data_IF_268395303824
#
_entry.id   IF_268395303824
#
_cell.length_a   1.000
_cell.length_b   1.000
_cell.length_c   1.000
_cell.angle_alpha   90.00
_cell.angle_beta   90.00
_cell.angle_gamma   90.00
#
_symmetry.space_group_name_H-M   'P 1'
#
loop_
_entity.id
_entity.type
_entity.pdbx_description
1 polymer ?
#
# COMPACT_ATOMS: atom_id res chain seq x y z
N UNK A 1 -40.16 -3.21 -52.30
CA UNK A 1 -40.35 -1.82 -51.96
C UNK A 1 -38.71 -1.83 -50.76
N UNK A 2 -37.83 -2.33 -50.81
CA UNK A 2 -36.95 -1.32 -51.50
C UNK A 2 -36.27 -0.10 -50.55
N UNK A 3 -35.76 0.24 -50.12
CA UNK A 3 -34.26 0.21 -50.77
C UNK A 3 -32.86 -0.09 -49.88
N UNK A 4 -31.80 -0.42 -50.01
CA UNK A 4 -30.49 -0.58 -50.00
C UNK A 4 -29.60 0.62 -50.06
N UNK A 5 -28.58 1.12 -49.18
CA UNK A 5 -27.40 1.48 -49.86
C UNK A 5 -26.35 1.27 -48.95
N UNK A 6 -25.39 0.77 -50.09
CA UNK A 6 -24.39 0.20 -48.66
C UNK A 6 -23.03 1.61 -48.56
N UNK A 7 -21.67 1.06 -47.99
CA UNK A 7 -20.13 1.44 -47.74
C UNK A 7 -19.73 2.92 -48.44
N UNK A 8 -19.28 3.46 -47.86
CA UNK A 8 -17.64 3.81 -48.12
C UNK A 8 -16.75 4.27 -46.83
N UNK A 9 -15.58 3.61 -47.11
CA UNK A 9 -14.56 3.69 -46.71
C UNK A 9 -13.68 5.54 -47.22
N UNK A 10 -12.64 5.71 -45.83
CA UNK A 10 -12.03 6.88 -45.97
C UNK A 10 -11.18 7.14 -44.82
N UNK A 11 -10.37 6.75 -44.46
CA UNK A 11 -8.91 6.99 -44.56
C UNK A 11 -8.35 8.77 -44.35
N UNK A 12 -7.83 8.48 -43.12
CA UNK A 12 -6.45 9.51 -42.83
C UNK A 12 -6.89 10.97 -42.15
N UNK A 13 -7.01 11.11 -41.02
CA UNK A 13 -6.09 12.52 -40.51
C UNK A 13 -5.50 12.51 -39.00
N UNK A 14 -4.49 12.61 -39.20
CA UNK A 14 -3.53 13.20 -37.68
C UNK A 14 -3.72 14.53 -37.86
N UNK A 15 -4.79 15.29 -37.11
CA UNK A 15 -4.83 16.75 -37.38
C UNK A 15 -3.78 16.89 -36.04
N UNK A 16 -3.07 17.65 -36.69
CA UNK A 16 -2.09 18.92 -35.61
C UNK A 16 -3.06 19.73 -34.84
N UNK A 17 -3.94 19.41 -34.35
CA UNK A 17 -4.47 20.21 -33.20
C UNK A 17 -3.94 20.55 -31.91
N UNK A 18 -3.91 21.73 -32.01
CA UNK A 18 -3.11 22.22 -30.84
C UNK A 18 -3.26 21.62 -29.46
N UNK A 19 -2.82 21.02 -28.36
CA UNK A 19 -3.43 20.66 -27.47
C UNK A 19 -4.27 21.68 -26.49
N UNK A 20 -5.05 21.64 -26.43
CA UNK A 20 -6.37 23.05 -25.44
C UNK A 20 -5.51 22.28 -23.91
N UNK A 21 -4.81 22.92 -23.23
CA UNK A 21 -4.12 22.85 -22.13
C UNK A 21 -5.31 22.93 -20.95
N UNK A 22 -6.35 23.15 -21.25
CA UNK A 22 -7.59 23.56 -20.27
C UNK A 22 -8.52 22.21 -19.33
N UNK A 23 -8.39 21.20 -20.05
CA UNK A 23 -8.30 20.19 -19.23
C UNK A 23 -7.58 19.71 -17.89
N UNK A 24 -7.58 20.98 -16.69
CA UNK A 24 -6.90 20.75 -15.78
C UNK A 24 -7.72 19.63 -14.95
N UNK A 25 -7.45 18.64 -15.15
CA UNK A 25 -7.87 17.60 -14.19
C UNK A 25 -8.15 18.07 -12.67
N UNK A 26 -9.34 17.83 -12.52
CA UNK A 26 -10.28 18.79 -11.40
C UNK A 26 -9.57 18.08 -10.13
N UNK A 27 -8.26 19.82 -9.67
CA UNK A 27 -7.55 19.47 -8.35
C UNK A 27 -8.01 18.86 -7.18
N UNK A 28 -7.75 17.23 -6.87
CA UNK A 28 -8.27 16.31 -6.09
C UNK A 28 -7.94 16.70 -4.47
N UNK A 29 -8.81 16.70 -3.67
CA UNK A 29 -8.47 17.12 -2.36
C UNK A 29 -7.99 15.84 -1.62
N UNK A 30 -7.18 15.45 -0.95
CA UNK A 30 -6.44 14.58 0.02
C UNK A 30 -6.57 14.56 1.42
N UNK A 31 -7.19 13.69 2.23
CA UNK A 31 -6.91 14.49 3.78
C UNK A 31 -5.79 13.71 4.34
N UNK A 32 -4.81 15.00 4.93
CA UNK A 32 -3.40 14.51 5.06
C UNK A 32 -3.07 14.64 6.81
N UNK A 33 -3.28 13.35 7.16
CA UNK A 33 -3.33 13.03 8.60
C UNK A 33 -1.43 12.89 9.05
N UNK A 34 -1.13 14.05 9.40
CA UNK A 34 0.98 14.32 9.57
C UNK A 34 1.21 13.10 10.91
N UNK A 35 -0.22 12.65 11.55
CA UNK A 35 0.62 11.57 12.59
C UNK A 35 1.73 12.21 14.11
N UNK A 36 2.47 11.34 14.76
CA UNK A 36 3.39 11.86 15.70
C UNK A 36 4.60 11.37 15.36
N UNK A 37 5.30 11.69 16.34
CA UNK A 37 6.77 12.11 16.93
C UNK A 37 7.78 12.36 14.90
N UNK A 38 7.75 11.38 14.64
CA UNK A 38 8.66 11.95 12.98
C UNK A 38 7.68 12.30 11.84
N UNK A 39 6.33 11.74 11.79
CA UNK A 39 5.30 12.47 11.12
C UNK A 39 5.06 13.31 10.40
N UNK A 40 5.02 14.54 11.30
CA UNK A 40 4.88 16.09 10.65
C UNK A 40 5.71 16.22 9.75
N UNK A 41 7.31 15.94 10.07
CA UNK A 41 8.64 16.12 9.32
C UNK A 41 8.55 15.06 7.98
N UNK A 42 8.30 13.66 8.18
CA UNK A 42 7.92 13.60 6.70
C UNK A 42 6.60 13.46 5.97
N UNK A 43 5.75 13.94 6.49
CA UNK A 43 4.68 14.40 6.02
C UNK A 43 5.35 15.93 5.21
N UNK A 44 5.34 16.83 5.68
CA UNK A 44 5.89 18.23 5.17
C UNK A 44 6.85 17.56 4.23
N UNK A 45 7.35 16.60 4.22
CA UNK A 45 8.49 16.19 3.20
C UNK A 45 7.57 15.84 1.79
N UNK A 46 6.93 15.05 1.94
CA UNK A 46 6.00 14.59 0.96
C UNK A 46 5.27 16.25 0.15
N UNK A 47 4.48 16.97 0.94
CA UNK A 47 4.22 18.02 0.61
C UNK A 47 5.16 19.08 -0.65
N UNK A 48 6.11 19.13 0.17
CA UNK A 48 7.02 19.80 -1.10
C UNK A 48 7.16 19.01 -1.90
N UNK A 49 7.52 17.61 -2.28
CA UNK A 49 7.79 16.82 -3.04
C UNK A 49 6.88 17.13 -4.32
N UNK A 50 5.18 16.79 -3.93
CA UNK A 50 4.73 17.32 -4.80
C UNK A 50 3.97 18.21 -5.44
N UNK A 51 4.53 19.44 -4.05
CA UNK A 51 4.29 20.81 -4.95
C UNK A 51 5.29 21.24 -5.93
N UNK A 52 6.79 20.61 -6.06
CA UNK A 52 7.72 20.63 -6.85
C UNK A 52 7.50 19.80 -7.87
N UNK A 53 6.84 18.70 -7.89
CA UNK A 53 6.05 17.95 -8.76
C UNK A 53 5.04 18.60 -9.27
N UNK A 54 4.80 19.59 -8.98
CA UNK A 54 3.06 20.25 -9.79
C UNK A 54 1.98 18.85 -9.72
N UNK A 55 1.85 18.59 -8.78
CA UNK A 55 0.72 17.15 -8.52
C UNK A 55 -0.53 17.82 -8.29
N UNK A 56 -1.60 17.70 -9.08
CA UNK A 56 -3.14 18.11 -9.08
C UNK A 56 -3.93 17.78 -7.48
N UNK A 57 -2.77 17.83 -6.50
CA UNK A 57 -4.12 17.62 -4.89
C UNK A 57 -3.34 18.86 -4.32
N UNK A 58 -4.66 18.78 -3.52
CA UNK A 58 -5.19 19.61 -2.14
C UNK A 58 -5.33 19.11 -1.24
N UNK A 59 -4.29 19.41 -0.14
CA UNK A 59 -4.31 18.91 1.01
C UNK A 59 -5.08 19.52 2.16
N UNK A 60 -5.61 18.71 2.44
CA UNK A 60 -6.96 18.81 3.70
C UNK A 60 -5.97 18.28 5.11
N UNK A 61 -5.31 19.35 5.99
CA UNK A 61 -5.12 18.71 7.62
C UNK A 61 -5.87 18.57 8.13
N UNK A 62 -5.78 17.27 8.94
CA UNK A 62 -6.87 17.19 10.03
C UNK A 62 -5.69 16.13 10.41
N UNK A 63 -6.23 16.42 12.05
CA UNK A 63 -5.56 15.43 13.66
C UNK A 63 -6.99 14.12 13.73
N UNK A 64 -6.10 13.76 14.16
CA UNK A 64 -7.15 12.14 14.23
C UNK A 64 -6.64 11.84 15.81
N UNK A 65 -6.28 12.66 16.59
CA UNK A 65 -5.82 12.30 18.07
C UNK A 65 -7.65 12.12 18.93
N UNK A 66 -7.47 11.09 19.41
CA UNK A 66 -8.73 10.19 19.99
C UNK A 66 -9.67 11.19 20.52
N UNK A 67 -10.84 11.36 20.34
CA UNK A 67 -11.79 12.25 21.62
C UNK A 67 -12.74 10.77 21.87
N UNK A 68 -13.28 10.99 23.14
CA UNK A 68 -14.34 10.52 24.40
C UNK A 68 -15.89 10.92 23.65
N UNK A 69 -16.41 9.91 23.16
CA UNK A 69 -18.31 10.13 23.31
C UNK A 69 -18.18 10.63 24.53
N UNK A 70 -19.57 11.17 24.68
CA UNK A 70 -20.47 11.59 25.86
C UNK A 70 -20.79 10.44 26.88
N UNK A 71 -20.49 8.82 25.72
CA UNK A 71 -20.77 7.51 26.67
C UNK A 71 -19.58 7.26 26.83
N UNK A 72 -18.30 7.97 26.97
CA UNK A 72 -17.30 7.24 27.53
C UNK A 72 -16.23 6.29 26.46
N UNK A 73 -16.58 6.51 25.38
CA UNK A 73 -16.41 5.22 23.83
C UNK A 73 -15.00 6.44 23.37
N UNK A 74 -14.07 5.85 23.36
CA UNK A 74 -12.85 6.15 22.01
C UNK A 74 -13.15 6.33 20.80
N UNK A 75 -13.37 7.75 20.03
CA UNK A 75 -13.45 8.06 18.50
C UNK A 75 -12.68 9.09 17.63
N UNK A 76 -12.96 8.51 16.73
CA UNK A 76 -12.27 9.78 15.60
C UNK A 76 -12.43 11.32 15.92
N UNK A 77 -11.66 12.23 15.78
CA UNK A 77 -12.39 13.82 15.75
C UNK A 77 -13.45 13.59 14.06
N UNK A 78 -15.08 14.11 14.61
CA UNK A 78 -15.63 14.21 13.80
C UNK A 78 -15.41 14.95 12.60
N UNK A 79 -14.74 15.92 12.70
CA UNK A 79 -13.89 16.58 12.16
C UNK A 79 -13.41 15.82 10.82
N UNK A 80 -11.96 14.86 11.18
CA UNK A 80 -11.15 13.61 10.46
C UNK A 80 -12.16 12.80 9.58
N UNK A 81 -13.43 12.49 10.43
CA UNK A 81 -14.30 11.32 9.88
C UNK A 81 -15.02 12.49 8.31
N UNK A 82 -15.54 13.48 9.11
CA UNK A 82 -16.07 14.44 7.76
C UNK A 82 -15.61 14.64 6.58
N UNK A 83 -13.78 14.74 6.69
CA UNK A 83 -13.34 15.13 6.07
C UNK A 83 -12.85 13.51 4.72
N UNK A 84 -13.07 12.75 5.71
CA UNK A 84 -12.22 11.48 5.19
C UNK A 84 -13.43 10.85 4.03
N UNK A 85 -14.72 10.85 5.03
CA UNK A 85 -16.57 10.81 4.36
C UNK A 85 -16.23 11.34 2.72
N UNK A 86 -15.52 12.92 3.14
CA UNK A 86 -16.04 13.69 1.60
C UNK A 86 -15.05 13.39 0.82
N UNK A 87 -13.63 13.17 1.29
CA UNK A 87 -12.38 12.99 0.17
C UNK A 87 -12.17 11.60 -0.29
N UNK A 88 -12.99 10.70 0.21
CA UNK A 88 -12.32 9.39 0.83
C UNK A 88 -11.09 8.95 0.43
N UNK A 89 -9.64 10.01 0.19
CA UNK A 89 -8.75 9.34 0.21
C UNK A 89 -8.21 10.06 1.42
N UNK A 90 -6.93 9.60 2.23
CA UNK A 90 -6.06 9.72 3.23
C UNK A 90 -4.52 9.56 2.89
N UNK A 91 -4.00 10.29 3.28
CA UNK A 91 -2.41 9.81 3.44
C UNK A 91 -2.04 10.27 4.79
N UNK A 92 -1.56 8.97 5.63
CA UNK A 92 -1.39 9.04 7.13
C UNK A 92 0.13 9.13 7.45
N UNK A 93 0.59 9.90 8.45
CA UNK A 93 2.10 9.59 9.20
C UNK A 93 1.67 8.50 10.18
N UNK A 94 2.90 8.48 10.86
CA UNK A 94 3.40 6.99 12.12
C UNK A 94 2.14 8.09 13.21
N UNK A 95 1.25 6.83 14.06
CA UNK A 95 0.43 7.24 15.29
C UNK A 95 1.38 6.15 16.14
N UNK A 96 1.33 7.48 17.36
CA UNK A 96 1.30 6.64 18.47
C UNK A 96 0.00 5.95 19.10
N UNK A 97 0.50 4.41 19.41
CA UNK A 97 -0.02 4.11 20.38
C UNK A 97 0.11 3.80 21.90
N UNK A 98 -0.56 4.36 23.15
CA UNK A 98 0.15 4.04 24.36
C UNK A 98 0.09 2.20 24.71
N UNK A 99 0.94 1.89 25.12
CA UNK A 99 1.53 0.96 25.64
C UNK A 99 0.81 0.25 27.15
N UNK A 100 -0.32 -0.94 26.85
CA UNK A 100 -1.00 -1.32 28.47
C UNK A 100 -2.25 -0.58 29.26
N UNK A 101 -2.20 0.85 29.00
CA UNK A 101 -2.93 1.84 29.56
C UNK A 101 -3.62 2.73 28.33
N UNK A 102 -4.89 3.40 28.48
CA UNK A 102 -5.48 4.52 27.61
C UNK A 102 -6.34 4.22 26.14
N UNK A 103 -6.10 4.60 25.26
CA UNK A 103 -6.99 4.47 24.36
C UNK A 103 -6.94 3.33 22.92
N UNK A 104 -7.78 2.61 22.43
CA UNK A 104 -7.15 1.21 21.56
C UNK A 104 -6.29 2.22 20.48
N UNK A 105 -5.85 1.16 19.84
CA UNK A 105 -5.04 1.51 19.24
C UNK A 105 -5.44 2.33 18.04
N UNK A 106 -5.07 3.58 17.57
CA UNK A 106 -5.74 4.40 16.55
C UNK A 106 -5.69 3.94 14.97
N UNK A 107 -4.24 3.22 14.56
CA UNK A 107 -4.59 2.41 13.55
C UNK A 107 -5.67 1.62 13.51
N UNK A 108 -6.09 0.89 14.54
CA UNK A 108 -7.47 -0.28 14.43
C UNK A 108 -8.70 0.44 14.51
N UNK A 109 -8.91 1.81 14.93
CA UNK A 109 -10.03 2.40 15.51
C UNK A 109 -10.17 3.66 13.63
N UNK A 110 -9.23 3.79 12.79
CA UNK A 110 -9.06 4.26 11.77
C UNK A 110 -9.98 2.88 11.07
N UNK A 111 -8.96 1.69 10.73
CA UNK A 111 -9.69 0.79 9.93
C UNK A 111 -10.91 0.35 10.46
N UNK A 112 -11.31 0.20 11.56
CA UNK A 112 -12.70 -0.32 11.86
C UNK A 112 -13.77 0.67 11.39
N UNK A 113 -13.77 1.97 11.37
CA UNK A 113 -14.10 3.16 11.53
C UNK A 113 -14.41 3.85 9.62
N UNK A 114 -13.37 3.75 8.81
CA UNK A 114 -13.75 3.31 7.66
C UNK A 114 -13.91 1.97 6.59
N UNK A 115 -14.22 0.95 7.26
CA UNK A 115 -13.92 -0.20 6.84
C UNK A 115 -13.07 -0.66 5.51
N UNK A 116 -11.22 -0.50 6.15
CA UNK A 116 -9.65 -0.77 5.24
C UNK A 116 -9.64 -2.22 5.64
N UNK A 117 -10.48 -2.78 4.83
CA UNK A 117 -10.57 -4.17 4.76
C UNK A 117 -9.27 -4.83 4.21
N UNK A 118 -8.63 -4.39 3.31
CA UNK A 118 -7.42 -5.16 2.55
C UNK A 118 -6.17 -4.09 2.75
N UNK A 119 -4.80 -4.91 3.44
CA UNK A 119 -4.12 -3.82 3.73
C UNK A 119 -3.03 -4.52 2.38
N UNK A 120 -2.35 -3.38 1.62
CA UNK A 120 -1.80 -3.57 0.64
C UNK A 120 -0.23 -3.44 1.08
N UNK A 121 0.78 -4.37 1.03
CA UNK A 121 2.41 -4.07 1.39
C UNK A 121 2.80 -4.70 0.26
N UNK A 122 3.45 -3.99 -1.01
CA UNK A 122 4.09 -4.27 -1.95
C UNK A 122 5.98 -4.04 -1.19
N UNK A 123 6.51 -4.95 -1.91
CA UNK A 123 7.94 -5.32 -1.21
C UNK A 123 8.65 -5.36 -2.56
N UNK A 124 9.69 -4.75 -3.17
CA UNK A 124 10.28 -4.55 -4.27
C UNK A 124 11.82 -3.70 -3.54
N UNK A 125 12.26 -4.89 -4.23
CA UNK A 125 14.14 -4.77 -4.01
C UNK A 125 14.47 -3.03 -4.87
N UNK A 126 15.31 -2.65 -4.13
CA UNK A 126 15.37 -1.23 -4.58
C UNK A 126 17.07 -1.21 -5.12
N UNK A 127 17.03 -0.45 -6.61
CA UNK A 127 18.27 -0.63 -7.15
C UNK A 127 19.34 0.41 -6.44
N UNK A 128 20.60 -0.29 -6.25
CA UNK A 128 21.63 0.69 -5.53
C UNK A 128 21.05 0.26 -3.72
N UNK A 129 20.02 -0.39 -3.43
CA UNK A 129 20.42 -0.65 -1.90
C UNK A 129 20.57 -2.25 -1.84
N UNK A 130 22.14 -2.12 -1.37
CA UNK A 130 22.25 -3.53 -1.49
C UNK A 130 21.67 -4.27 0.12
N UNK A 131 21.19 -5.85 0.18
CA UNK A 131 20.00 -6.50 0.81
C UNK A 131 21.06 -7.96 0.34
N UNK A 132 20.87 -8.76 1.18
CA UNK A 132 21.19 -10.50 1.24
C UNK A 132 20.64 -10.82 -0.04
N UNK A 133 19.38 -10.11 -0.24
CA UNK A 133 18.08 -11.02 -1.65
C UNK A 133 17.96 -9.82 -3.00
N UNK A 134 18.07 -10.29 -3.81
CA UNK A 134 18.42 -9.67 -4.73
C UNK A 134 16.86 -10.12 -5.38
N UNK A 135 16.13 -9.25 -6.28
CA UNK A 135 15.08 -8.98 -7.16
C UNK A 135 13.77 -9.52 -6.56
N UNK A 136 13.57 -9.16 -5.20
CA UNK A 136 12.26 -9.32 -4.72
C UNK A 136 11.11 -8.64 -5.25
N UNK A 137 10.16 -9.26 -5.47
CA UNK A 137 9.30 -7.87 -6.33
C UNK A 137 8.21 -8.73 -6.06
N UNK A 138 7.70 -8.52 -4.28
CA UNK A 138 6.25 -9.41 -4.47
C UNK A 138 5.08 -8.85 -3.50
N UNK A 139 4.05 -9.05 -3.46
CA UNK A 139 2.83 -8.08 -2.60
C UNK A 139 1.76 -9.12 -1.45
N UNK A 140 1.88 -8.70 -0.65
CA UNK A 140 0.94 -9.18 0.43
C UNK A 140 -0.23 -8.24 0.51
N UNK A 141 -1.54 -8.93 0.18
CA UNK A 141 -2.84 -8.06 0.70
C UNK A 141 -2.96 -9.32 2.19
N UNK A 142 -3.35 -8.15 2.96
CA UNK A 142 -3.58 -8.61 4.62
C UNK A 142 -4.99 -8.49 4.20
N UNK A 143 -6.01 -9.13 5.18
CA UNK A 143 -7.35 -9.37 5.49
C UNK A 143 -7.08 -8.01 6.96
N UNK A 144 -7.84 -6.61 7.20
CA UNK A 144 -7.46 -6.05 8.22
C UNK A 144 -8.39 -5.60 8.83
N UNK A 145 -9.78 -6.45 8.87
CA UNK A 145 -10.92 -5.92 10.13
C UNK A 145 -10.98 -7.33 10.92
N UNK A 146 -10.53 -8.82 10.72
CA UNK A 146 -11.24 -9.93 11.69
C UNK A 146 -9.80 -10.43 11.91
N UNK A 147 -9.73 -11.51 12.39
CA UNK A 147 -8.96 -12.64 12.99
C UNK A 147 -8.73 -12.30 14.43
N UNK A 148 -7.00 -12.97 14.53
CA UNK A 148 -6.88 -12.44 15.89
C UNK A 148 -6.89 -10.96 16.23
N UNK A 149 -6.74 -9.97 15.78
CA UNK A 149 -6.86 -8.64 15.95
C UNK A 149 -8.75 -7.80 15.81
N UNK A 150 -9.48 -9.19 16.64
CA UNK A 150 -10.54 -8.64 16.77
C UNK A 150 -10.55 -7.99 18.45
N UNK A 151 -9.98 -8.66 19.49
CA UNK A 151 -9.56 -7.87 20.34
C UNK A 151 -10.27 -8.63 22.03
N UNK A 152 -10.53 -9.92 20.93
CA UNK A 152 -11.72 -10.47 21.78
C UNK A 152 -10.77 -11.02 22.88
N UNK A 153 -10.58 -11.17 23.95
CA UNK A 153 -10.18 -11.50 25.01
C UNK A 153 -10.44 -11.72 26.03
N UNK A 154 -10.47 -13.31 27.34
CA UNK A 154 -11.30 -12.89 28.27
C UNK A 154 -10.38 -14.05 29.51
N UNK A 155 -10.70 -13.72 30.69
CA UNK A 155 -9.93 -14.92 31.81
C UNK A 155 -10.89 -15.92 31.48
N UNK A 156 -10.80 -16.80 31.72
CA UNK A 156 -11.96 -18.01 31.80
C UNK A 156 -11.50 -18.93 33.56
N UNK A 157 -10.97 -18.95 34.11
CA UNK A 157 -10.49 -19.08 35.55
C UNK A 157 -8.92 -18.01 35.73
N UNK A 158 -8.50 -18.01 36.72
CA UNK A 158 -7.47 -17.40 37.19
C UNK A 158 -6.51 -18.37 36.96
N UNK A 159 -5.08 -17.65 35.99
CA UNK A 159 -4.02 -17.59 35.29
C UNK A 159 -4.47 -18.51 33.56
N UNK A 160 -5.70 -18.53 33.49
CA UNK A 160 -6.21 -19.25 32.46
C UNK A 160 -7.16 -17.84 31.37
N UNK A 161 -6.10 -17.45 30.06
CA UNK A 161 -6.98 -16.46 29.49
C UNK A 161 -6.87 -17.57 28.47
N UNK A 162 -8.34 -16.96 27.42
CA UNK A 162 -8.73 -17.28 25.90
C UNK A 162 -8.56 -15.74 24.98
N UNK A 163 -8.19 -16.35 24.06
CA UNK A 163 -8.27 -15.46 22.76
C UNK A 163 -9.22 -16.03 21.78
N UNK A 164 -9.84 -15.39 21.36
CA UNK A 164 -11.06 -15.33 20.03
C UNK A 164 -10.47 -14.94 18.69
N UNK A 165 -9.67 -16.23 17.80
CA UNK A 165 -9.79 -15.87 16.25
C UNK A 165 -11.63 -15.83 16.03
N UNK A 166 -11.91 -14.75 15.10
CA UNK A 166 -12.65 -14.54 14.29
C UNK A 166 -12.68 -14.34 12.82
N UNK A 167 -12.86 -15.87 12.02
CA UNK A 167 -13.05 -15.41 10.30
C UNK A 167 -14.04 -15.70 10.01
N UNK A 168 -15.02 -14.48 8.94
CA UNK A 168 -15.98 -14.37 8.58
C UNK A 168 -15.93 -14.84 6.99
N UNK A 169 -17.24 -15.33 6.52
CA UNK A 169 -17.43 -15.92 5.32
C UNK A 169 -17.72 -14.27 4.21
N UNK A 170 -18.08 -13.30 4.99
CA UNK A 170 -18.11 -11.76 3.66
C UNK A 170 -16.37 -11.59 3.96
N UNK A 171 -15.67 -11.04 4.86
CA UNK A 171 -14.44 -10.75 5.27
C UNK A 171 -13.63 -11.83 4.07
N UNK A 172 -13.59 -12.95 4.10
CA UNK A 172 -12.65 -13.65 3.35
C UNK A 172 -13.02 -13.49 2.36
N UNK A 173 -14.37 -13.48 1.52
CA UNK A 173 -15.06 -13.46 0.27
C UNK A 173 -13.69 -12.08 -0.30
N UNK A 174 -14.58 -10.94 0.21
CA UNK A 174 -13.86 -9.69 -0.34
C UNK A 174 -12.51 -9.53 -0.31
N UNK A 175 -11.76 -9.73 0.63
CA UNK A 175 -9.99 -9.58 0.73
C UNK A 175 -9.44 -10.86 -0.36
N UNK A 176 -10.24 -11.79 -0.41
CA UNK A 176 -9.73 -12.97 -1.86
C UNK A 176 -10.34 -11.97 -2.93
N UNK A 177 -11.37 -11.66 -3.58
CA UNK A 177 -11.88 -10.84 -4.54
C UNK A 177 -10.75 -9.24 -5.24
N UNK A 178 -10.65 -9.05 -3.77
CA UNK A 178 -9.92 -7.65 -3.82
C UNK A 178 -8.38 -8.46 -4.35
N UNK A 179 -7.93 -9.41 -4.22
CA UNK A 179 -6.38 -9.64 -4.30
C UNK A 179 -6.01 -10.15 -5.60
N UNK A 180 -7.58 -10.90 -6.41
CA UNK A 180 -7.41 -11.17 -7.56
C UNK A 180 -7.74 -10.28 -8.71
N UNK A 181 -8.58 -9.16 -8.50
CA UNK A 181 -8.62 -8.08 -9.02
C UNK A 181 -7.40 -7.17 -8.71
N UNK A 182 -6.78 -6.81 -7.99
CA UNK A 182 -5.29 -6.94 -7.77
C UNK A 182 -4.11 -7.16 -8.50
N UNK A 183 -4.09 -8.57 -8.63
CA UNK A 183 -3.59 -9.17 -9.70
C UNK A 183 -3.79 -9.23 -10.78
N UNK A 184 -4.96 -8.96 -11.82
CA UNK A 184 -5.41 -8.84 -12.70
C UNK A 184 -4.89 -7.25 -13.37
N UNK A 185 -5.31 -6.42 -12.33
CA UNK A 185 -4.95 -5.12 -12.81
C UNK A 185 -3.40 -4.78 -12.73
N UNK A 186 -2.66 -5.16 -11.86
CA UNK A 186 -1.30 -4.90 -11.97
C UNK A 186 -0.49 -5.87 -12.60
N UNK A 187 -1.10 -7.03 -13.76
CA UNK A 187 -0.53 -7.74 -14.75
C UNK A 187 0.69 -8.80 -13.89
N UNK A 188 -0.21 -9.31 -12.45
CA UNK A 188 0.47 -10.26 -11.85
C UNK A 188 -0.07 -11.61 -12.05
N UNK A 189 0.70 -12.54 -12.56
CA UNK A 189 0.37 -14.03 -12.85
C UNK A 189 -0.15 -14.77 -11.67
N UNK A 190 0.49 -15.03 -10.35
CA UNK A 190 -0.38 -15.69 -9.46
C UNK A 190 -0.23 -15.28 -8.24
N UNK A 191 -1.98 -15.46 -7.73
CA UNK A 191 -2.19 -15.41 -6.17
C UNK A 191 -2.25 -16.43 -5.27
N UNK A 192 -1.53 -16.46 -4.61
CA UNK A 192 -1.44 -17.40 -3.06
C UNK A 192 -2.42 -17.02 -2.05
N UNK A 193 -2.91 -18.12 -2.02
CA UNK A 193 -3.56 -17.99 -0.55
C UNK A 193 -2.94 -18.37 0.92
N UNK A 194 -2.34 -17.87 1.61
CA UNK A 194 -1.50 -18.26 3.23
C UNK A 194 -2.17 -18.74 4.15
N UNK A 195 -2.15 -19.94 4.58
CA UNK A 195 -3.12 -20.28 5.43
C UNK A 195 -2.44 -21.59 6.59
N UNK A 196 -3.38 -21.92 7.77
CA UNK A 196 -2.64 -22.88 8.30
C UNK A 196 -4.00 -24.00 8.77
N UNK A 197 -4.82 -24.58 8.02
CA UNK A 197 -5.67 -25.15 7.82
C UNK A 197 -5.72 -26.52 8.52
N UNK A 198 -4.42 -26.97 8.74
CA UNK A 198 -4.11 -28.11 9.22
C UNK A 198 -4.20 -28.33 10.28
N UNK A 199 -4.24 -27.29 11.24
CA UNK A 199 -4.39 -27.06 12.71
C UNK A 199 -6.08 -26.19 12.75
N UNK A 200 -5.93 -25.27 12.07
CA UNK A 200 -7.00 -24.64 12.25
C UNK A 200 -8.38 -24.56 11.37
N UNK A 201 -8.55 -26.20 11.44
CA UNK A 201 -9.59 -26.49 10.02
C UNK A 201 -10.84 -25.55 9.69
N UNK A 202 -11.48 -24.98 11.40
CA UNK A 202 -12.74 -24.13 11.15
C UNK A 202 -12.59 -22.49 10.36
N UNK A 203 -11.75 -21.97 11.17
CA UNK A 203 -11.28 -20.82 10.76
C UNK A 203 -10.53 -20.63 9.63
N UNK A 204 -9.28 -21.13 9.44
CA UNK A 204 -8.30 -20.92 8.37
C UNK A 204 -9.00 -21.92 6.78
N UNK A 205 -9.72 -23.21 7.30
CA UNK A 205 -10.33 -23.81 6.48
C UNK A 205 -12.06 -22.57 5.70
N UNK A 206 -12.24 -21.79 6.48
CA UNK A 206 -13.52 -21.02 5.82
C UNK A 206 -12.55 -19.66 5.23
N UNK A 207 -11.81 -19.68 5.60
CA UNK A 207 -10.68 -18.23 4.79
C UNK A 207 -10.41 -19.08 3.09
N UNK A 208 -10.07 -20.24 3.02
CA UNK A 208 -9.46 -21.26 2.31
C UNK A 208 -10.43 -21.47 1.22
N UNK A 209 -11.70 -21.88 2.00
CA UNK A 209 -12.77 -22.34 1.19
C UNK A 209 -12.69 -21.16 0.14
N UNK A 210 -13.12 -19.50 0.63
CA UNK A 210 -14.07 -18.70 -0.14
C UNK A 210 -12.62 -17.90 -0.96
N UNK A 211 -11.29 -18.48 -0.94
CA UNK A 211 -10.37 -18.50 -1.82
C UNK A 211 -10.50 -18.94 -3.31
N UNK A 212 -10.65 -20.61 -2.62
CA UNK A 212 -11.06 -21.34 -3.53
C UNK A 212 -11.89 -20.57 -4.68
N UNK A 213 -13.77 -20.54 -4.01
CA UNK A 213 -14.43 -20.09 -4.39
C UNK A 213 -14.10 -18.84 -5.35
N UNK A 214 -13.67 -17.91 -4.52
CA UNK A 214 -13.28 -16.82 -5.60
C UNK A 214 -12.32 -17.17 -7.00
N UNK A 215 -11.01 -17.70 -6.36
CA UNK A 215 -10.55 -18.45 -7.68
C UNK A 215 -11.10 -19.16 -9.10
N UNK A 216 -12.43 -19.30 -8.95
CA UNK A 216 -12.73 -20.24 -9.77
C UNK A 216 -13.65 -18.98 -10.72
N UNK A 217 -13.67 -17.14 -10.83
CA UNK A 217 -14.71 -16.44 -11.14
C UNK A 217 -13.07 -15.91 -11.97
N UNK A 218 -11.70 -16.27 -11.73
CA UNK A 218 -10.48 -15.66 -12.33
C UNK A 218 -9.37 -16.43 -13.12
N UNK A 219 -10.01 -16.96 -14.14
CA UNK A 219 -9.14 -18.22 -15.03
C UNK A 219 -7.75 -17.66 -15.32
N UNK A 220 -7.64 -16.72 -15.50
CA UNK A 220 -6.29 -15.74 -15.99
C UNK A 220 -5.18 -15.81 -14.97
N UNK A 221 -6.10 -16.04 -13.60
CA UNK A 221 -4.41 -15.95 -12.37
C UNK A 221 -4.77 -17.33 -11.83
N UNK A 222 -3.14 -17.50 -11.64
CA UNK A 222 -2.65 -18.93 -11.11
C UNK A 222 -3.31 -18.90 -9.70
N UNK A 223 -3.88 -19.06 -8.93
CA UNK A 223 -4.25 -19.98 -7.39
C UNK A 223 -2.83 -20.85 -6.96
N UNK A 224 -2.45 -20.27 -5.93
CA UNK A 224 -1.66 -21.25 -4.94
C UNK A 224 -2.73 -21.29 -3.20
N UNK A 225 -2.26 -22.37 -2.94
CA UNK A 225 -2.23 -22.86 -1.34
C UNK A 225 -0.97 -22.60 -0.81
N UNK A 226 -0.68 -22.22 0.41
CA UNK A 226 0.34 -22.73 0.93
C UNK A 226 0.62 -22.54 2.44
N UNK A 227 1.27 -23.65 3.53
CA UNK A 227 0.98 -23.28 4.49
C UNK A 227 1.58 -21.85 4.89
N UNK A 228 1.69 -21.12 6.32
CA UNK A 228 1.98 -20.19 6.92
C UNK A 228 3.92 -20.60 7.19
N UNK A 229 3.82 -21.49 7.88
CA UNK A 229 5.61 -22.03 7.96
C UNK A 229 5.98 -21.91 6.70
N UNK A 230 5.76 -23.18 5.48
CA UNK A 230 6.63 -22.83 4.50
C UNK A 230 6.57 -22.04 3.75
N UNK A 231 5.31 -20.49 3.86
CA UNK A 231 5.63 -19.76 3.39
C UNK A 231 6.76 -18.90 3.34
N UNK A 232 7.19 -19.31 5.33
CA UNK A 232 8.07 -18.39 6.07
C UNK A 232 9.43 -18.56 5.58
N UNK A 233 9.39 -20.21 5.23
CA UNK A 233 10.57 -20.70 5.14
C UNK A 233 11.18 -20.64 3.42
N UNK A 234 10.47 -20.60 2.78
CA UNK A 234 10.49 -20.63 1.19
C UNK A 234 11.12 -19.07 0.81
N UNK A 235 10.17 -18.15 2.00
CA UNK A 235 10.42 -16.74 1.52
C UNK A 235 11.75 -16.14 2.11
N UNK A 236 12.52 -16.89 3.17
CA UNK A 236 13.82 -16.28 3.08
C UNK A 236 15.13 -17.28 2.47
N UNK A 237 14.67 -18.70 1.87
CA UNK A 237 15.47 -19.35 0.73
C UNK A 237 15.42 -18.66 -0.52
N UNK A 238 14.14 -18.40 -0.93
CA UNK A 238 14.13 -17.16 -2.44
C UNK A 238 12.51 -17.23 -2.74
N UNK A 239 12.58 -15.43 -2.11
CA UNK A 239 11.72 -14.92 -2.24
C UNK A 239 10.62 -14.20 -3.86
N UNK A 240 11.83 -14.98 -4.61
CA UNK A 240 11.58 -14.36 -6.23
C UNK A 240 10.33 -15.52 -6.64
N UNK A 241 9.92 -16.60 -5.78
CA UNK A 241 9.32 -17.57 -6.08
C UNK A 241 7.68 -17.26 -5.73
N UNK A 242 7.50 -15.90 -5.07
CA UNK A 242 6.42 -15.61 -4.43
C UNK A 242 5.58 -13.95 -5.46
N UNK A 243 4.38 -13.99 -5.95
CA UNK A 243 4.03 -13.00 -6.66
C UNK A 243 2.87 -12.14 -5.76
N UNK A 244 1.55 -12.24 -5.89
CA UNK A 244 0.44 -11.87 -4.78
C UNK A 244 0.26 -13.11 -3.35
N UNK A 245 0.24 -12.55 -2.50
CA UNK A 245 0.05 -13.51 -0.93
C UNK A 245 -1.28 -12.62 -0.91
N UNK A 246 -2.23 -13.48 -0.54
CA UNK A 246 -3.41 -13.52 0.71
C UNK A 246 -3.80 -14.17 1.58
N UNK A 247 -3.97 -13.53 2.82
CA UNK A 247 -3.93 -13.91 4.22
C UNK A 247 -4.63 -13.24 5.07
N UNK A 248 -5.10 -14.28 6.45
CA UNK A 248 -5.85 -13.52 7.34
C UNK A 248 -5.02 -13.07 8.30
N UNK A 249 -5.50 -11.90 9.02
CA UNK A 249 -4.89 -10.67 9.40
C UNK A 249 -3.69 -10.97 9.99
N UNK A 250 -3.00 -11.20 11.22
CA UNK A 250 -2.21 -11.97 11.84
C UNK A 250 -1.19 -12.33 11.40
N UNK A 251 -1.54 -13.30 10.18
CA UNK A 251 -0.09 -13.72 9.13
C UNK A 251 0.60 -12.68 8.17
N UNK A 252 -0.33 -11.77 7.88
CA UNK A 252 -0.07 -10.69 7.01
C UNK A 252 0.39 -9.68 7.80
N UNK A 253 0.56 -9.42 9.46
CA UNK A 253 1.31 -8.17 10.04
C UNK A 253 2.76 -9.16 9.97
N UNK A 254 2.75 -10.54 10.47
CA UNK A 254 4.10 -11.02 10.73
C UNK A 254 5.05 -10.90 8.97
N UNK A 255 4.43 -11.51 8.03
CA UNK A 255 4.55 -12.18 6.63
C UNK A 255 4.55 -10.94 6.11
N UNK A 256 4.41 -9.59 6.10
CA UNK A 256 4.54 -8.18 5.56
C UNK A 256 6.04 -7.28 5.67
N UNK A 257 6.14 -7.72 7.09
CA UNK A 257 7.51 -7.10 8.02
C UNK A 257 8.70 -7.99 7.70
N UNK A 258 8.04 -9.49 7.59
CA UNK A 258 9.22 -10.33 7.08
C UNK A 258 9.50 -9.81 5.55
N UNK A 259 9.10 -9.70 5.25
CA UNK A 259 9.30 -8.74 3.22
C UNK A 259 9.72 -7.41 3.18
N UNK A 260 9.43 -6.36 4.37
CA UNK A 260 9.97 -5.43 4.73
C UNK A 260 11.23 -5.52 4.88
N UNK A 261 11.91 -6.93 5.76
CA UNK A 261 13.68 -7.05 6.14
C UNK A 261 14.04 -7.65 4.95
N UNK A 262 13.68 -8.26 3.90
CA UNK A 262 14.12 -8.46 2.60
C UNK A 262 14.46 -7.77 1.90
N UNK A 263 13.79 -6.23 1.65
CA UNK A 263 14.43 -4.78 0.35
C UNK A 263 14.56 -4.17 1.52
N UNK A 264 14.78 -4.29 2.78
CA UNK A 264 15.79 -2.88 3.46
C UNK A 264 15.55 -2.09 4.68
N UNK A 265 14.56 -2.91 5.40
CA UNK A 265 12.93 -2.73 6.62
C UNK A 265 12.29 -2.01 6.44
N UNK A 266 11.59 -1.51 7.31
CA UNK A 266 10.11 -0.74 7.54
C UNK A 266 10.33 0.67 6.92
N UNK A 267 11.50 1.51 6.82
CA UNK A 267 11.42 2.74 6.49
C UNK A 267 11.67 2.40 4.93
N UNK A 268 11.78 2.00 3.85
CA UNK A 268 11.58 2.03 3.02
C UNK A 268 9.88 1.13 2.08
N UNK A 269 9.44 0.33 3.02
CA UNK A 269 8.40 -0.30 2.85
C UNK A 269 6.40 0.22 2.80
N UNK A 270 5.91 0.93 1.40
CA UNK A 270 4.79 1.50 1.63
C UNK A 270 3.96 0.90 1.91
N UNK A 271 2.49 1.38 2.19
CA UNK A 271 1.14 0.64 2.64
C UNK A 271 0.21 1.20 2.08
N UNK A 272 -0.69 0.67 1.37
CA UNK A 272 -2.41 0.97 1.33
C UNK A 272 -3.28 0.24 1.95
N UNK A 273 -4.28 0.87 2.80
CA UNK A 273 -5.04 0.35 3.60
C UNK A 273 -6.63 1.00 2.36
N UNK A 274 -7.05 -0.42 2.01
CA UNK A 274 -8.03 0.15 1.18
C UNK A 274 -9.96 -0.38 1.72
N UNK A 275 -10.66 0.15 1.55
CA UNK A 275 -11.99 -0.05 1.74
C UNK A 275 -12.81 -0.14 1.29
N UNK A 276 -14.30 -0.41 1.51
CA UNK A 276 -15.37 -0.28 0.23
C UNK A 276 -15.37 1.17 -0.33
N UNK A 277 -16.43 1.25 -1.29
CA UNK A 277 -17.44 2.61 -1.94
C UNK A 277 -15.53 3.78 -2.37
N UNK A 278 -14.69 3.06 -2.46
CA UNK A 278 -13.46 3.77 -2.87
C UNK A 278 -12.19 4.44 -1.62
N UNK A 279 -12.90 4.36 -0.40
CA UNK A 279 -12.29 4.76 0.54
C UNK A 279 -10.87 4.06 0.63
N UNK A 280 -9.54 4.97 0.90
CA UNK A 280 -8.41 4.65 0.93
C UNK A 280 -7.29 5.18 1.85
N UNK A 281 -6.51 4.77 2.58
CA UNK A 281 -5.73 5.66 3.61
C UNK A 281 -4.16 4.95 3.67
N UNK A 282 -3.44 5.68 2.69
CA UNK A 282 -2.41 5.15 2.58
C UNK A 282 -1.27 5.77 3.89
N UNK A 283 -0.80 4.63 4.20
CA UNK A 283 0.64 5.04 5.48
C UNK A 283 1.76 4.42 5.22
N UNK A 284 2.90 4.64 6.13
CA UNK A 284 4.29 4.30 6.42
C UNK A 284 3.87 3.16 7.28
N UNK A 285 4.69 2.33 7.31
CA UNK A 285 4.42 0.94 7.64
C UNK A 285 5.69 1.03 9.41
N UNK A 286 6.55 2.42 9.08
CA UNK A 286 7.47 1.67 10.05
C UNK A 286 6.38 3.08 11.64
N UNK A 287 7.33 2.67 12.79
CA UNK A 287 6.39 3.44 13.57
C UNK A 287 6.60 5.07 14.21
N UNK A 288 6.44 5.90 15.10
CA UNK A 288 6.95 7.03 15.35
C UNK A 288 8.40 7.67 15.16
N UNK A 289 9.28 6.88 15.55
CA UNK A 289 10.69 7.00 16.09
C UNK A 289 10.93 7.97 16.81
N UNK A 290 10.35 8.23 18.34
CA UNK A 290 10.39 9.05 19.30
C UNK A 290 12.16 9.60 19.28
N UNK A 291 12.72 8.78 19.40
CA UNK A 291 14.40 8.93 19.66
C UNK A 291 14.95 9.93 18.48
N UNK A 292 14.28 9.95 17.30
CA UNK A 292 14.74 11.11 16.36
C UNK A 292 13.78 11.96 16.02
N UNK A 293 12.47 12.34 16.77
CA UNK A 293 11.89 13.04 16.29
C UNK A 293 12.43 15.03 16.69
N UNK A 294 11.93 15.38 15.36
CA UNK A 294 12.36 17.17 15.65
C UNK A 294 13.71 17.27 15.58
N UNK A 295 14.56 16.35 15.26
CA UNK A 295 15.98 16.26 14.73
C UNK A 295 16.17 16.53 13.00
N UNK A 296 15.46 16.27 12.52
CA UNK A 296 15.56 16.41 10.72
C UNK A 296 16.46 15.48 10.67
N UNK A 297 16.51 13.89 11.34
CA UNK A 297 16.85 12.92 10.70
C UNK A 297 15.89 11.50 10.21
N UNK A 298 14.71 12.04 10.25
CA UNK A 298 13.92 10.80 9.43
C UNK A 298 13.60 10.73 7.99
N UNK A 299 13.56 9.54 7.52
CA UNK A 299 13.45 8.61 5.95
C UNK A 299 12.58 9.16 5.90
N UNK A 300 12.09 9.95 4.70
CA UNK A 300 10.64 9.99 4.36
C UNK A 300 10.02 9.21 2.80
N UNK A 301 11.42 8.16 2.79
CA UNK A 301 11.32 7.32 2.02
C UNK A 301 9.57 6.67 1.84
N UNK A 302 9.40 5.83 2.73
CA UNK A 302 8.12 4.74 3.43
C UNK A 302 6.64 5.81 2.91
N UNK A 303 6.94 6.78 3.57
CA UNK A 303 5.70 7.29 3.71
C UNK A 303 5.71 7.85 1.59
N UNK A 304 7.28 8.90 1.13
CA UNK A 304 6.64 8.92 -0.07
C UNK A 304 5.91 7.69 -0.81
N UNK A 305 6.84 6.69 -0.56
CA UNK A 305 6.39 5.22 -1.57
C UNK A 305 4.79 5.30 -1.40
N UNK A 306 4.17 5.41 -0.07
CA UNK A 306 2.92 5.51 0.09
C UNK A 306 2.34 6.01 -0.24
N UNK A 307 2.78 7.58 -0.73
CA UNK A 307 2.08 8.59 -1.45
C UNK A 307 2.26 8.42 -3.09
N UNK A 308 3.30 7.30 -3.86
CA UNK A 308 3.05 7.50 -5.07
C UNK A 308 1.56 6.03 -5.05
N UNK A 309 1.98 4.95 -4.43
CA UNK A 309 0.79 4.27 -4.57
C UNK A 309 -0.39 5.02 -4.48
N UNK A 310 -0.93 5.94 -3.74
CA UNK A 310 -1.99 6.87 -3.60
C UNK A 310 -2.14 7.31 -4.80
N UNK A 311 -0.78 7.59 -6.03
CA UNK A 311 -1.31 8.96 -7.05
C UNK A 311 -1.89 7.86 -8.21
N UNK A 312 -0.81 6.26 -7.80
CA UNK A 312 -1.40 5.40 -8.97
C UNK A 312 -2.75 4.59 -8.53
N UNK A 313 -3.40 4.97 -7.61
CA UNK A 313 -4.81 4.41 -6.89
C UNK A 313 -6.07 5.92 -7.58
N UNK A 314 -5.44 6.78 -7.89
CA UNK A 314 -5.87 8.41 -8.38
C UNK A 314 -6.26 8.28 -9.62
N UNK A 315 -5.24 7.37 -10.46
CA UNK A 315 -5.21 7.19 -12.03
C UNK A 315 -3.77 8.82 -12.25
N UNK A 316 -3.44 9.14 -11.25
CA UNK A 316 -2.26 10.46 -11.66
C UNK A 316 -0.84 9.41 -11.87
N UNK A 317 -1.13 8.09 -12.76
CA UNK A 317 0.31 7.63 -12.66
C UNK A 317 1.63 7.87 -13.63
N UNK A 318 1.56 8.84 -14.52
CA UNK A 318 2.54 9.80 -14.86
C UNK A 318 3.03 10.54 -13.95
N UNK A 319 3.09 11.25 -12.33
CA UNK A 319 2.93 12.00 -11.53
C UNK A 319 3.97 11.01 -10.77
N UNK A 320 3.17 9.63 -10.48
CA UNK A 320 3.85 8.38 -9.40
C UNK A 320 4.91 8.10 -9.77
N UNK A 321 5.11 7.84 -11.30
CA UNK A 321 5.83 7.25 -11.89
C UNK A 321 7.44 8.20 -12.08
N UNK A 322 6.95 9.58 -12.02
CA UNK A 322 8.27 10.32 -12.29
C UNK A 322 8.74 10.45 -10.56
N UNK A 323 8.25 10.90 -9.83
CA UNK A 323 8.31 11.10 -7.95
C UNK A 323 9.04 9.67 -7.43
N UNK A 324 8.50 8.39 -8.12
CA UNK A 324 9.22 6.99 -7.62
C UNK A 324 10.37 7.00 -8.36
N UNK A 325 10.43 7.24 -9.89
CA UNK A 325 12.02 7.18 -10.12
C UNK A 325 12.89 8.24 -9.75
N UNK A 326 12.56 9.46 -9.47
CA UNK A 326 13.66 10.15 -8.79
C UNK A 326 14.13 9.81 -7.30
N UNK A 327 12.98 9.32 -6.31
CA UNK A 327 13.58 8.36 -5.40
C UNK A 327 14.60 7.51 -5.80
N UNK A 328 14.09 6.60 -6.67
CA UNK A 328 14.83 5.33 -7.11
C UNK A 328 16.59 5.44 -7.79
N UNK A 329 16.68 6.80 -8.17
CA UNK A 329 17.75 7.33 -8.91
C UNK A 329 18.57 8.02 -7.92
N UNK A 330 17.96 8.66 -6.91
CA UNK A 330 18.42 9.23 -6.12
C UNK A 330 19.09 8.68 -4.41
N UNK A 331 18.32 7.28 -4.46
CA UNK A 331 18.99 5.70 -3.67
C UNK A 331 20.25 5.48 -4.59
N UNK A 332 19.93 5.16 -5.62
CA UNK A 332 21.35 4.54 -6.49
C UNK A 332 22.82 5.55 -6.84
N UNK A 333 22.14 6.63 -6.62
CA UNK A 333 23.39 7.59 -6.96
C UNK A 333 24.37 7.71 -5.73
N UNK A 334 23.60 7.43 -4.60
CA UNK A 334 24.78 6.85 -3.13
C UNK A 334 25.08 8.07 -2.72
N UNK A 335 24.99 9.19 -3.21
CA UNK A 335 24.78 10.64 -2.70
C UNK A 335 24.44 11.14 -1.58
N UNK A 336 22.77 10.30 -1.70
CA UNK A 336 21.91 10.72 -0.44
C UNK A 336 22.01 9.71 0.92
N UNK A 337 22.58 8.41 0.78
CA UNK A 337 23.07 7.70 1.45
C UNK A 337 22.81 8.75 3.12
N UNK A 338 21.47 8.33 3.87
CA UNK A 338 21.60 7.95 5.01
C UNK A 338 22.27 7.11 5.25
N UNK A 339 23.03 6.86 5.85
CA UNK A 339 23.90 5.41 6.38
C UNK A 339 23.13 4.87 7.40
N UNK A 340 22.26 4.50 7.02
CA UNK A 340 21.06 3.45 7.65
C UNK A 340 19.72 3.69 7.47
N UNK A 341 18.85 2.75 7.55
CA UNK A 341 17.76 2.40 7.83
C UNK A 341 17.57 2.28 9.42
N UNK A 342 18.95 2.20 10.33
CA UNK A 342 19.28 1.26 11.63
C UNK A 342 20.46 2.63 12.22
N UNK A 343 21.07 3.03 11.64
CA UNK A 343 22.15 4.78 12.69
C UNK A 343 22.01 5.51 11.99
N UNK A 344 21.73 6.84 12.36
CA UNK A 344 21.00 8.01 11.74
C UNK A 344 22.16 8.61 10.57
N UNK A 345 22.09 9.12 9.81
CA UNK A 345 23.12 9.75 8.99
C UNK A 345 21.86 10.58 7.64
N UNK A 346 22.69 11.99 7.68
CA UNK A 346 22.57 13.56 7.19
C UNK A 346 21.01 14.05 7.20
N UNK A 347 20.78 15.04 7.53
CA UNK A 347 19.86 15.66 7.86
C UNK A 347 18.62 15.85 6.67
N UNK A 348 17.18 15.78 6.68
CA UNK A 348 15.61 15.42 5.70
C UNK A 348 16.43 16.71 4.64
N UNK A 349 16.97 17.82 5.07
CA UNK A 349 17.14 18.74 3.87
C UNK A 349 18.36 18.76 3.15
N UNK A 350 18.83 17.48 3.19
CA UNK A 350 19.68 17.27 1.91
C UNK A 350 19.37 16.12 1.34
N UNK A 351 18.28 15.71 1.88
CA UNK A 351 17.52 14.46 0.98
C UNK A 351 16.28 15.32 0.18
N UNK A 352 15.86 16.01 1.01
CA UNK A 352 14.84 16.90 -0.09
C UNK A 352 15.41 17.78 -1.32
N UNK A 353 16.64 18.28 -1.04
CA UNK A 353 17.41 19.07 -1.68
C UNK A 353 17.93 18.36 -3.13
N UNK A 354 18.33 16.96 -2.96
CA UNK A 354 18.89 16.31 -3.97
C UNK A 354 17.73 15.65 -4.37
N UNK A 355 16.81 15.23 -4.07
CA UNK A 355 15.24 14.52 -4.07
C UNK A 355 14.74 15.74 -5.56
N UNK A 356 14.50 17.17 -4.74
CA UNK A 356 14.56 17.98 -5.97
C UNK A 356 14.82 18.57 -6.99
N UNK A 357 16.62 18.18 -6.64
CA UNK A 357 17.56 18.66 -8.29
C UNK A 357 17.08 17.25 -8.66
N UNK A 358 16.94 16.27 -8.75
CA UNK A 358 16.57 15.14 -9.36
C UNK A 358 15.08 15.09 -10.06
N UNK A 359 14.58 16.03 -9.54
CA UNK A 359 13.05 15.84 -10.09
C UNK A 359 12.85 17.44 -11.04
N UNK A 360 13.44 18.01 -11.17
CA UNK A 360 13.88 19.71 -12.13
C UNK A 360 14.99 19.21 -12.99
N UNK A 361 15.98 18.58 -13.00
CA UNK A 361 16.90 18.50 -14.05
C UNK A 361 16.82 17.92 -14.85
N UNK A 362 16.33 15.97 -14.89
CA UNK A 362 16.09 15.41 -15.84
C UNK A 362 14.85 15.35 -16.05
N UNK A 363 14.73 15.37 -17.82
CA UNK A 363 13.97 15.63 -18.53
C UNK A 363 13.10 14.53 -18.56
N UNK A 364 11.74 14.54 -18.88
CA UNK A 364 10.47 13.59 -18.76
C UNK A 364 11.21 12.70 -19.50
N UNK A 365 10.77 11.47 -19.48
CA UNK A 365 10.93 10.45 -20.68
C UNK A 365 10.27 9.98 -21.74
N UNK A 366 10.69 9.47 -22.59
CA UNK A 366 9.65 8.62 -23.77
C UNK A 366 9.34 7.73 -23.41
N UNK A 367 7.93 7.35 -23.98
CA UNK A 367 6.78 6.29 -23.76
C UNK A 367 8.03 4.76 -23.19
N UNK A 368 7.30 3.56 -22.27
CA UNK A 368 8.17 2.75 -22.39
C UNK A 368 7.99 1.66 -23.65
N UNK A 369 8.81 1.05 -24.01
CA UNK A 369 9.11 0.12 -25.58
C UNK A 369 7.89 -0.56 -25.12
N UNK A 370 7.29 -0.67 -26.39
CA UNK A 370 5.57 -1.71 -26.50
C UNK A 370 6.54 -3.31 -26.07
N UNK A 371 5.64 -4.06 -24.92
CA UNK A 371 5.81 -5.69 -24.67
C UNK A 371 6.29 -6.49 -26.00
N UNK A 372 7.42 -7.59 -25.63
CA UNK A 372 7.91 -8.39 -26.64
C UNK A 372 6.85 -9.07 -27.32
N UNK A 373 7.08 -9.66 -28.27
CA UNK A 373 5.89 -10.49 -29.30
C UNK A 373 5.90 -11.56 -28.75
N UNK A 374 4.89 -12.38 -28.28
CA UNK A 374 4.63 -13.64 -27.57
C UNK A 374 5.20 -14.61 -28.23
N UNK A 375 5.71 -15.78 -27.97
CA UNK A 375 6.89 -16.96 -28.49
C UNK A 375 5.95 -17.31 -29.73
N UNK A 376 6.50 -17.84 -30.75
CA UNK A 376 5.39 -18.80 -31.46
C UNK A 376 5.14 -20.04 -31.54
N UNK A 377 3.75 -20.12 -31.41
CA UNK A 377 3.65 -21.30 -31.30
C UNK A 377 4.20 -22.84 -31.45
N UNK A 378 4.32 -24.18 -30.57
CA UNK A 378 5.17 -25.16 -30.67
C UNK A 378 5.11 -25.52 -31.99
N UNK A 379 5.92 -26.34 -32.75
CA UNK A 379 5.63 -26.91 -34.12
C UNK A 379 4.80 -28.13 -34.01
N UNK A 380 3.81 -28.38 -34.98
CA UNK A 380 2.81 -29.46 -35.30
C UNK A 380 3.34 -30.89 -34.87
#
# INVERSE_FOLDING_TARGET
MDYMVQNSELGCTWNSGTYDVKAYQKARTVTLIPGDGIGPEISAAVVRIFDAAKVPIHWEERNVTPVQSPAGKWMIPHSAKCSMDKNKLGLKGPLKTPVAAGHPSMNLLLRKTFDLYANVRPCVSIAGYHTPFADVNLVTIRENTEGEYSGIEHVIVDGVVQSIKLITEGASRRVAEFAFEFARKNQRGTVTAVHKANIMRLSDGLFLKKCREVAENYKDVHFKEMYLDTVCLNMVQDPTQFDVLVMPNLYGDILSDLCAGLVGGLGVTPSGNIGANGLAIFESVHGTAPDIAGKDLANPTALLLSAVMMLRHTGLGQHATRIERACFDMISDGKARSQSVLTPARSRKLYNTILLEFLVHKKPPPPPPPPPPPPPPPPP
#
